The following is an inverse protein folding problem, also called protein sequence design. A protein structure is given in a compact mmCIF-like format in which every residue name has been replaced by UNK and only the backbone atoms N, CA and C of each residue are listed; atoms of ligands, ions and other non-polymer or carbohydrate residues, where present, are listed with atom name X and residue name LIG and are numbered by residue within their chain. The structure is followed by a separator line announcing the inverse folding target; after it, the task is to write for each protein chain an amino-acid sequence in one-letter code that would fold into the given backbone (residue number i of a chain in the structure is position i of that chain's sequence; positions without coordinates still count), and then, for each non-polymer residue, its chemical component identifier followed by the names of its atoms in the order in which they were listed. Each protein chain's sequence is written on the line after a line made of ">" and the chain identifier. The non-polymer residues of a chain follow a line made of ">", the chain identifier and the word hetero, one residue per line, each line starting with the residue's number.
data_IF_250547365264
#
_entry.id   IF_250547365264
#
_cell.length_a   1.000
_cell.length_b   1.000
_cell.length_c   1.000
_cell.angle_alpha   90.00
_cell.angle_beta   90.00
_cell.angle_gamma   90.00
#
_symmetry.space_group_name_H-M   'P 1'
#
loop_
_entity.id
_entity.type
_entity.pdbx_description
1 polymer ?
#
# COMPACT_ATOMS: atom_id res chain seq x y z
N UNK A 1 -31.09 -27.07 23.48
CA UNK A 1 -31.18 -24.99 23.51
C UNK A 1 -31.21 -24.83 21.93
N UNK A 2 -32.05 -24.58 21.71
CA UNK A 2 -32.41 -24.11 19.96
C UNK A 2 -32.04 -21.97 20.27
N UNK A 3 -30.60 -21.80 19.56
CA UNK A 3 -30.59 -20.72 19.64
C UNK A 3 -31.06 -20.18 18.34
N UNK A 4 -32.06 -18.81 18.24
CA UNK A 4 -32.64 -18.31 17.37
C UNK A 4 -31.26 -16.68 16.89
N UNK A 5 -32.12 -16.92 14.90
CA UNK A 5 -30.66 -15.91 14.69
C UNK A 5 -31.64 -14.47 15.15
N UNK A 6 -30.68 -13.54 15.48
CA UNK A 6 -31.96 -11.92 15.43
C UNK A 6 -30.55 -10.94 14.62
N UNK A 7 -31.57 -11.04 13.67
CA UNK A 7 -31.32 -10.09 12.44
C UNK A 7 -31.48 -8.72 12.92
N UNK A 8 -30.65 -7.69 13.55
CA UNK A 8 -31.08 -6.29 13.88
C UNK A 8 -30.31 -6.03 12.46
N UNK A 9 -31.30 -5.62 11.98
CA UNK A 9 -31.35 -4.56 10.73
C UNK A 9 -31.01 -3.09 11.02
N UNK A 10 -29.78 -2.39 10.89
CA UNK A 10 -29.83 -0.72 10.74
C UNK A 10 -29.03 -0.73 9.64
N UNK A 11 -30.60 0.58 9.13
CA UNK A 11 -30.21 1.26 7.88
C UNK A 11 -28.72 2.30 7.88
N UNK A 12 -28.30 2.12 6.72
CA UNK A 12 -26.57 2.88 6.48
C UNK A 12 -27.43 4.27 5.61
N UNK A 13 -27.39 5.33 5.81
CA UNK A 13 -27.82 6.37 5.32
C UNK A 13 -26.63 6.51 4.84
N UNK A 14 -26.44 6.85 3.05
CA UNK A 14 -25.27 7.32 2.56
C UNK A 14 -25.91 8.47 2.13
N UNK A 15 -25.89 9.73 2.71
CA UNK A 15 -25.70 11.22 2.22
C UNK A 15 -24.70 11.58 1.40
N UNK A 16 -24.69 11.37 -0.50
CA UNK A 16 -23.74 12.14 -0.81
C UNK A 16 -23.87 13.04 -1.28
N UNK A 17 -24.37 14.55 -0.53
CA UNK A 17 -24.61 15.68 -1.44
C UNK A 17 -23.88 16.23 -2.53
N UNK A 18 -24.58 16.92 -3.69
CA UNK A 18 -24.00 17.45 -4.69
C UNK A 18 -22.73 18.46 -5.02
N UNK A 19 -22.27 17.99 -6.58
CA UNK A 19 -21.86 19.14 -7.07
C UNK A 19 -21.47 18.34 -8.17
N UNK A 20 -22.14 18.95 -9.30
CA UNK A 20 -21.62 18.60 -10.90
C UNK A 20 -21.24 17.43 -11.62
N UNK A 21 -22.19 16.79 -12.12
CA UNK A 21 -21.67 15.90 -13.29
C UNK A 21 -21.01 14.18 -12.95
N UNK A 22 -22.34 13.47 -12.67
CA UNK A 22 -21.97 11.99 -12.89
C UNK A 22 -23.31 11.28 -12.83
N UNK A 23 -23.93 10.33 -13.26
CA UNK A 23 -24.66 9.18 -12.73
C UNK A 23 -24.17 8.93 -11.61
N UNK A 24 -25.76 8.44 -10.49
CA UNK A 24 -25.22 7.77 -9.92
C UNK A 24 -24.28 6.39 -9.83
N UNK A 25 -23.09 5.96 -9.21
CA UNK A 25 -22.90 4.74 -8.99
C UNK A 25 -23.68 3.45 -8.53
N UNK A 26 -24.45 3.25 -8.62
CA UNK A 26 -25.16 1.83 -7.88
C UNK A 26 -24.17 0.86 -7.89
N UNK A 27 -23.19 0.74 -6.79
CA UNK A 27 -22.88 -0.26 -6.33
C UNK A 27 -23.38 -0.51 -5.47
N UNK A 28 -23.57 -2.30 -5.57
CA UNK A 28 -24.70 -2.94 -4.27
C UNK A 28 -23.86 -3.24 -3.17
N UNK A 29 -24.81 -3.11 -2.15
CA UNK A 29 -24.06 -2.62 -0.41
C UNK A 29 -23.58 -4.49 -0.20
N UNK A 30 -23.98 -5.51 -0.71
CA UNK A 30 -23.15 -6.95 -0.99
C UNK A 30 -21.96 -6.59 -1.54
N UNK A 31 -21.77 -5.99 -2.82
CA UNK A 31 -20.52 -6.00 -3.47
C UNK A 31 -19.56 -5.38 -2.51
N UNK A 32 -20.03 -3.66 -1.52
CA UNK A 32 -19.20 -2.80 -0.81
C UNK A 32 -18.69 -4.19 0.62
N UNK A 33 -19.61 -4.46 0.85
CA UNK A 33 -19.49 -5.65 2.26
C UNK A 33 -18.44 -6.62 1.71
N UNK A 34 -18.72 -7.09 0.66
CA UNK A 34 -18.00 -8.14 0.04
C UNK A 34 -15.91 -7.76 -0.01
N UNK A 35 -16.09 -6.10 -0.40
CA UNK A 35 -15.12 -5.81 -0.81
C UNK A 35 -14.24 -5.48 0.53
N UNK A 36 -15.10 -4.79 2.12
CA UNK A 36 -14.40 -4.65 2.68
C UNK A 36 -14.05 -5.69 3.61
N UNK A 37 -14.54 -7.14 3.38
CA UNK A 37 -14.30 -8.23 4.25
C UNK A 37 -13.55 -9.03 3.69
N UNK A 38 -12.74 -9.09 1.99
CA UNK A 38 -11.72 -9.17 1.25
C UNK A 38 -10.41 -9.26 2.25
N UNK A 39 -9.33 -9.80 2.72
CA UNK A 39 -8.11 -10.03 3.22
C UNK A 39 -7.26 -9.18 2.78
N UNK A 40 -6.41 -8.13 3.36
CA UNK A 40 -5.45 -7.08 2.23
C UNK A 40 -4.24 -7.59 3.20
N UNK A 41 -3.40 -7.22 2.38
CA UNK A 41 -2.11 -7.40 2.70
C UNK A 41 -0.85 -6.26 3.31
N UNK A 42 -0.42 -6.00 3.57
CA UNK A 42 0.70 -4.99 3.68
C UNK A 42 1.76 -5.05 4.07
N UNK A 43 2.69 -4.43 3.18
CA UNK A 43 4.09 -5.05 2.97
C UNK A 43 4.78 -3.82 3.48
N UNK A 44 6.00 -3.64 4.53
CA UNK A 44 6.55 -2.53 5.49
C UNK A 44 8.32 -3.06 4.67
N UNK A 45 8.37 -2.07 3.32
CA UNK A 45 9.67 -1.70 3.11
C UNK A 45 10.55 -0.85 3.91
N UNK A 46 11.60 -1.04 4.87
CA UNK A 46 12.72 -0.11 4.98
C UNK A 46 13.52 0.73 4.00
N UNK A 47 14.02 1.94 3.90
CA UNK A 47 14.93 2.19 3.10
C UNK A 47 16.05 1.62 2.58
N UNK A 48 16.62 1.61 1.68
CA UNK A 48 18.01 1.19 1.78
C UNK A 48 18.92 1.99 2.59
N UNK A 49 20.13 1.73 2.55
CA UNK A 49 21.31 2.06 3.42
C UNK A 49 21.31 3.96 2.73
N UNK A 50 21.77 5.12 2.92
CA UNK A 50 21.83 6.27 3.78
C UNK A 50 22.96 6.69 3.51
N UNK A 51 23.82 7.86 3.42
CA UNK A 51 24.37 8.64 3.77
C UNK A 51 24.46 8.58 5.19
N UNK A 52 23.70 9.03 6.19
CA UNK A 52 24.01 8.68 8.01
C UNK A 52 23.74 7.34 8.45
N UNK A 53 23.29 6.73 7.67
CA UNK A 53 23.48 4.87 8.49
C UNK A 53 25.38 4.73 8.02
N UNK A 54 26.00 5.02 7.02
CA UNK A 54 27.36 4.50 6.50
C UNK A 54 28.28 5.44 7.70
N UNK A 55 28.35 6.85 7.68
CA UNK A 55 28.87 7.56 7.98
C UNK A 55 29.13 7.68 9.86
N UNK A 56 27.58 7.64 9.91
CA UNK A 56 27.19 7.67 11.48
C UNK A 56 26.94 8.94 11.33
N UNK A 57 26.88 10.10 10.43
CA UNK A 57 26.19 11.57 10.53
C UNK A 57 24.75 11.40 10.60
N UNK A 58 24.58 11.69 11.71
CA UNK A 58 22.92 11.96 12.20
C UNK A 58 22.64 13.62 11.86
N UNK A 59 23.28 14.48 11.50
CA UNK A 59 23.47 15.94 11.39
C UNK A 59 23.48 15.97 9.63
N UNK A 60 23.25 15.11 8.78
CA UNK A 60 22.88 15.04 7.49
C UNK A 60 21.55 15.35 7.25
N UNK A 61 20.76 16.32 6.89
CA UNK A 61 19.39 16.60 6.67
C UNK A 61 19.06 15.93 5.25
N UNK A 62 17.88 15.00 5.49
CA UNK A 62 17.17 14.63 4.44
C UNK A 62 18.14 13.70 3.34
N UNK A 63 19.02 13.00 3.86
CA UNK A 63 19.90 12.00 3.36
C UNK A 63 20.00 11.31 2.25
N UNK A 64 20.59 11.15 0.95
CA UNK A 64 20.75 10.09 -0.13
C UNK A 64 20.94 8.66 0.40
N UNK A 65 20.47 8.10 -0.42
CA UNK A 65 20.73 6.78 -0.78
C UNK A 65 22.36 6.84 -0.96
N UNK A 66 23.34 5.44 -0.03
CA UNK A 66 24.58 5.62 -0.58
C UNK A 66 24.73 4.34 -2.12
N UNK A 67 25.45 4.12 -2.93
CA UNK A 67 25.78 3.18 -3.94
C UNK A 67 25.44 1.93 -3.83
N UNK A 68 25.60 1.70 -2.27
CA UNK A 68 25.05 -0.05 -1.76
C UNK A 68 23.79 0.55 -1.43
N UNK A 69 23.16 1.17 -0.78
CA UNK A 69 21.29 1.67 -0.71
C UNK A 69 20.75 1.59 -1.91
N UNK A 70 21.32 1.76 -3.02
CA UNK A 70 20.73 1.74 -4.48
C UNK A 70 20.98 -0.01 -4.68
N UNK A 71 21.88 -0.33 -4.49
CA UNK A 71 22.14 -1.94 -4.94
C UNK A 71 20.96 -2.79 -4.18
N UNK A 72 20.73 -2.27 -2.83
CA UNK A 72 20.21 -3.28 -1.93
C UNK A 72 19.01 -2.74 -2.17
N UNK A 73 18.30 -1.80 -2.95
CA UNK A 73 16.63 -1.22 -2.91
C UNK A 73 16.44 -2.03 -4.69
N UNK A 74 17.66 -2.04 -5.85
CA UNK A 74 17.28 -2.95 -6.54
C UNK A 74 17.26 -4.46 -6.44
N UNK A 75 17.80 -4.60 -5.52
CA UNK A 75 17.68 -6.39 -4.69
C UNK A 75 16.35 -6.58 -4.76
N UNK A 76 15.79 -5.83 -3.79
CA UNK A 76 14.25 -5.98 -3.43
C UNK A 76 13.30 -6.29 -4.70
N UNK A 77 12.87 -6.07 -5.74
CA UNK A 77 12.45 -6.68 -7.25
C UNK A 77 13.09 -7.95 -7.27
N UNK A 78 13.89 -8.43 -6.84
CA UNK A 78 13.84 -10.12 -6.85
C UNK A 78 13.20 -11.07 -5.59
N UNK A 79 12.87 -10.21 -4.56
CA UNK A 79 12.57 -10.59 -3.71
C UNK A 79 11.21 -11.24 -3.90
N UNK A 80 10.68 -13.10 -3.59
CA UNK A 80 9.55 -13.24 -4.46
C UNK A 80 7.89 -12.91 -4.15
N UNK A 81 8.09 -12.29 -2.49
CA UNK A 81 7.15 -11.30 -2.30
C UNK A 81 6.66 -9.95 -2.81
N UNK A 82 7.82 -9.33 -3.26
CA UNK A 82 7.37 -8.00 -3.90
C UNK A 82 7.31 -8.22 -5.31
N UNK A 83 8.45 -9.67 -6.36
CA UNK A 83 7.90 -9.75 -7.47
C UNK A 83 6.46 -10.42 -8.02
N UNK A 84 5.61 -10.50 -6.75
CA UNK A 84 4.06 -10.67 -7.10
C UNK A 84 3.51 -9.66 -7.18
N UNK A 85 3.64 -8.91 -6.22
CA UNK A 85 3.23 -7.33 -5.67
C UNK A 85 3.86 -6.20 -6.73
N UNK A 86 4.80 -6.56 -7.62
CA UNK A 86 5.34 -5.62 -8.55
C UNK A 86 5.06 -5.84 -9.71
N UNK A 87 4.16 -6.93 -9.86
CA UNK A 87 3.56 -7.51 -11.45
C UNK A 87 4.50 -7.75 -12.20
N UNK A 88 5.58 -8.49 -11.49
CA UNK A 88 6.46 -8.87 -12.82
C UNK A 88 6.18 -10.57 -12.67
N UNK A 89 5.30 -11.16 -12.43
CA UNK A 89 5.25 -12.53 -12.56
C UNK A 89 3.83 -12.92 -13.25
N UNK A 90 3.51 -11.73 -13.90
CA UNK A 90 1.58 -11.73 -14.59
C UNK A 90 0.31 -12.45 -14.19
N UNK A 91 0.93 -12.24 -12.31
CA UNK A 91 -0.79 -12.80 -11.56
C UNK A 91 -0.87 -11.84 -11.00
N UNK A 92 -2.55 -11.66 -11.05
CA UNK A 92 -3.45 -10.92 -10.55
C UNK A 92 -3.29 -10.32 -9.10
N UNK A 93 -1.87 -10.72 -8.07
CA UNK A 93 -1.58 -10.34 -6.82
C UNK A 93 -0.26 -9.12 -7.13
N UNK A 94 -0.84 -8.13 -8.48
CA UNK A 94 -0.26 -6.55 -7.94
C UNK A 94 -0.85 -5.78 -6.79
N UNK A 95 0.39 -5.12 -5.94
CA UNK A 95 0.21 -3.98 -5.14
C UNK A 95 -1.05 -2.84 -6.19
N UNK A 96 -2.37 -2.48 -5.16
CA UNK A 96 -3.15 -1.60 -5.40
C UNK A 96 -2.50 -0.43 -5.08
N UNK A 97 -1.51 0.01 -4.29
CA UNK A 97 -1.39 1.33 -3.87
C UNK A 97 0.13 1.25 -3.45
N UNK A 98 1.01 2.18 -3.54
CA UNK A 98 2.50 2.21 -3.19
C UNK A 98 2.39 3.67 -2.44
N UNK A 99 2.52 3.35 -0.97
CA UNK A 99 2.90 4.50 -0.27
C UNK A 99 4.23 4.81 0.39
N UNK A 100 4.87 5.75 0.08
CA UNK A 100 6.23 6.34 0.72
C UNK A 100 5.97 7.68 1.02
N UNK A 101 7.44 7.84 2.14
CA UNK A 101 7.22 8.31 3.21
C UNK A 101 7.95 9.65 2.60
N UNK A 102 8.13 11.00 2.58
CA UNK A 102 8.31 11.91 1.79
C UNK A 102 10.12 12.22 1.69
N UNK A 103 11.08 11.41 2.24
CA UNK A 103 12.03 11.43 2.19
C UNK A 103 13.18 10.88 1.15
N UNK A 104 13.74 11.25 0.99
CA UNK A 104 14.38 11.34 -0.19
C UNK A 104 15.23 9.84 -0.42
N UNK A 105 15.53 9.20 0.67
CA UNK A 105 15.68 8.03 0.61
C UNK A 105 14.73 7.15 0.39
N UNK A 106 13.35 7.20 0.56
CA UNK A 106 12.67 6.76 0.78
C UNK A 106 12.06 6.67 -0.53
N UNK A 107 11.86 7.80 -1.17
CA UNK A 107 11.41 8.29 -2.51
C UNK A 107 12.65 7.10 -3.82
N UNK A 108 13.97 7.37 -3.18
CA UNK A 108 14.59 7.15 -3.89
C UNK A 108 14.68 5.13 -3.99
N UNK A 109 14.49 4.72 -2.80
CA UNK A 109 14.45 3.62 -2.29
C UNK A 109 13.40 2.56 -3.50
N UNK A 110 12.07 3.56 -3.21
CA UNK A 110 10.66 3.31 -4.29
C UNK A 110 11.03 3.32 -5.50
N UNK A 111 11.89 4.25 -6.19
CA UNK A 111 11.74 4.50 -7.27
C UNK A 111 12.82 3.02 -7.91
N UNK A 112 13.60 2.75 -7.24
CA UNK A 112 14.50 1.32 -7.60
C UNK A 112 13.61 0.03 -7.65
N UNK A 113 12.77 -0.13 -7.51
CA UNK A 113 11.21 -1.12 -7.28
C UNK A 113 10.99 -0.86 -8.81
#
# INVERSE_FOLDING_TARGET
>A
MSYRKSQIGKLLRLDVGDCDSTSPIRVSASQFLTKLTAPKSVIFIRHGEAEHNSFADWGTRDPVLTENGWSQARGLRHLAILRDALGFNGKDKRAQLVVVSPLRRTLQTAQAL
#
